data_IF_924373973398
#
_entry.id   IF_924373973398
#
_cell.length_a   1.000
_cell.length_b   1.000
_cell.length_c   1.000
_cell.angle_alpha   90.00
_cell.angle_beta   90.00
_cell.angle_gamma   90.00
#
_symmetry.space_group_name_H-M   'P 1'
#
loop_
_entity.id
_entity.type
_entity.pdbx_description
1 polymer ?
#
# COMPACT_ATOMS: atom_id res chain seq x y z
N UNK A 1 -25.25 -13.12 17.83
CA UNK A 1 -23.92 -12.07 17.33
C UNK A 1 -24.11 -10.90 17.95
N UNK A 2 -22.97 -10.66 18.40
CA UNK A 2 -23.00 -9.33 19.47
C UNK A 2 -22.61 -8.39 18.53
N UNK A 3 -22.65 -6.73 19.36
CA UNK A 3 -22.22 -5.71 18.58
C UNK A 3 -20.95 -5.92 17.86
N UNK A 4 -20.05 -6.45 18.44
CA UNK A 4 -18.14 -6.35 18.14
C UNK A 4 -18.64 -7.71 16.85
N UNK A 5 -19.50 -8.48 16.69
CA UNK A 5 -19.29 -9.67 15.88
C UNK A 5 -19.83 -8.93 14.26
N UNK A 6 -21.24 -8.18 14.49
CA UNK A 6 -21.45 -7.75 13.66
C UNK A 6 -20.32 -6.45 12.83
N UNK A 7 -19.63 -5.53 13.40
CA UNK A 7 -18.48 -4.63 13.22
C UNK A 7 -17.46 -5.10 12.68
N UNK A 8 -17.11 -6.33 12.97
CA UNK A 8 -15.75 -7.19 12.49
C UNK A 8 -16.52 -7.74 10.96
N UNK A 9 -17.30 -8.38 10.77
CA UNK A 9 -18.01 -8.89 9.91
C UNK A 9 -18.62 -8.07 8.97
N UNK A 10 -18.51 -6.72 9.26
CA UNK A 10 -18.60 -5.92 8.18
C UNK A 10 -17.37 -4.87 7.61
N UNK A 11 -16.15 -4.69 8.71
CA UNK A 11 -14.75 -4.35 7.95
C UNK A 11 -14.41 -5.63 7.63
N UNK A 12 -14.74 -6.71 7.64
CA UNK A 12 -14.08 -7.84 7.43
C UNK A 12 -14.17 -7.77 5.87
N UNK A 13 -15.95 -7.90 5.46
CA UNK A 13 -16.17 -7.35 3.69
C UNK A 13 -15.84 -6.33 3.34
N UNK A 14 -15.77 -4.78 3.73
CA UNK A 14 -15.24 -3.45 3.69
C UNK A 14 -14.00 -4.20 3.01
N UNK A 15 -13.28 -4.13 3.97
CA UNK A 15 -11.42 -4.45 3.36
C UNK A 15 -11.52 -5.78 2.19
N UNK A 16 -12.13 -6.58 1.83
CA UNK A 16 -12.50 -7.64 0.87
C UNK A 16 -12.78 -6.95 -0.24
N UNK A 17 -13.63 -5.77 -0.02
CA UNK A 17 -14.14 -4.98 -1.85
C UNK A 17 -13.04 -4.10 -2.11
N UNK A 18 -12.48 -3.58 -1.02
CA UNK A 18 -11.01 -3.05 -1.00
C UNK A 18 -9.86 -3.52 -1.59
N UNK A 19 -9.82 -4.71 -1.18
CA UNK A 19 -8.93 -5.47 -1.94
C UNK A 19 -8.95 -5.96 -3.28
N UNK A 20 -10.42 -6.03 -3.93
CA UNK A 20 -10.75 -6.79 -5.21
C UNK A 20 -10.70 -5.65 -5.89
N UNK A 21 -11.17 -4.73 -5.49
CA UNK A 21 -11.44 -2.62 -6.42
C UNK A 21 -9.62 -2.43 -6.79
N UNK A 22 -8.71 -3.02 -5.21
CA UNK A 22 -6.66 -2.36 -5.82
C UNK A 22 -6.77 -3.62 -6.43
N UNK A 23 -6.94 -4.89 -6.74
CA UNK A 23 -6.13 -5.98 -7.29
C UNK A 23 -7.16 -5.67 -8.80
N UNK A 24 -8.19 -4.97 -9.20
CA UNK A 24 -8.69 -4.81 -10.40
C UNK A 24 -7.82 -3.76 -11.24
N UNK A 25 -7.36 -2.38 -10.11
CA UNK A 25 -6.89 -1.32 -10.67
C UNK A 25 -4.92 -1.84 -11.11
N UNK A 26 -4.87 -2.63 -10.49
CA UNK A 26 -3.37 -3.18 -10.18
C UNK A 26 -3.18 -3.65 -11.77
N UNK A 27 -4.06 -4.80 -11.94
CA UNK A 27 -4.15 -5.85 -13.16
C UNK A 27 -4.32 -4.79 -14.05
N UNK A 28 -5.66 -4.09 -13.98
CA UNK A 28 -5.53 -3.10 -15.59
C UNK A 28 -4.58 -2.16 -15.86
N UNK A 29 -4.06 -1.57 -14.81
CA UNK A 29 -3.37 -0.09 -14.95
C UNK A 29 -2.56 -0.46 -14.77
N UNK A 30 -1.89 -0.52 -13.41
CA UNK A 30 -0.64 -0.35 -12.24
C UNK A 30 0.37 -1.43 -13.40
N UNK A 31 0.11 -2.80 -13.31
CA UNK A 31 0.61 -4.32 -14.27
C UNK A 31 1.49 -3.40 -15.30
N UNK A 32 0.79 -3.20 -16.06
CA UNK A 32 1.10 -2.77 -17.64
C UNK A 32 2.27 -1.51 -17.15
N UNK A 33 2.14 -0.25 -16.41
CA UNK A 33 2.79 0.68 -16.39
C UNK A 33 4.24 0.15 -15.78
N UNK A 34 4.10 -0.82 -14.81
CA UNK A 34 5.89 -1.47 -14.26
C UNK A 34 6.38 -2.03 -15.65
N UNK A 35 5.67 -2.26 -16.87
CA UNK A 35 6.56 -3.15 -17.80
C UNK A 35 7.26 -2.22 -18.99
N UNK A 36 6.89 -0.93 -19.04
CA UNK A 36 6.66 -0.11 -19.86
C UNK A 36 8.02 1.20 -18.91
N UNK A 37 8.26 1.15 -18.15
CA UNK A 37 9.34 1.25 -17.66
C UNK A 37 9.30 3.53 -18.01
N UNK A 38 8.27 3.55 -17.82
CA UNK A 38 8.11 4.95 -18.10
C UNK A 38 7.33 5.48 -16.47
N UNK A 39 7.78 6.29 -15.99
CA UNK A 39 7.36 7.20 -14.51
C UNK A 39 6.06 7.53 -15.00
N UNK A 40 4.77 7.41 -14.43
CA UNK A 40 3.53 8.09 -14.22
C UNK A 40 3.66 8.45 -12.90
N UNK A 41 2.53 9.69 -13.29
CA UNK A 41 2.01 10.67 -12.02
C UNK A 41 1.11 9.04 -10.85
N UNK A 42 1.39 9.92 -9.64
CA UNK A 42 0.59 8.81 -8.23
C UNK A 42 -0.83 9.40 -8.40
N UNK A 43 -1.13 8.59 -8.51
CA UNK A 43 -2.58 8.53 -8.63
C UNK A 43 -2.93 8.57 -6.46
N UNK A 44 -3.38 9.53 -5.95
CA UNK A 44 -3.99 10.04 -5.18
C UNK A 44 -5.27 9.43 -4.87
N UNK A 45 -6.06 9.10 -5.16
CA UNK A 45 -7.31 8.36 -4.71
C UNK A 45 -7.37 6.96 -4.79
N UNK A 46 -6.11 6.01 -5.18
CA UNK A 46 -5.98 4.70 -5.45
C UNK A 46 -5.48 4.28 -3.25
N UNK A 47 -5.78 3.46 -2.98
CA UNK A 47 -5.63 2.52 -1.60
C UNK A 47 -4.41 2.70 -1.61
N UNK A 48 -3.04 2.37 -2.59
CA UNK A 48 -2.07 2.00 -2.73
C UNK A 48 -1.44 0.89 -1.91
N UNK A 49 -0.11 0.66 -1.76
CA UNK A 49 0.07 -0.62 -1.06
C UNK A 49 1.50 -0.17 0.06
N UNK A 50 1.25 -0.95 0.85
CA UNK A 50 2.81 -1.13 1.90
C UNK A 50 3.35 -1.97 1.40
N UNK A 51 5.07 -1.68 1.64
CA UNK A 51 5.98 -2.89 1.02
C UNK A 51 7.26 -2.72 1.99
N UNK A 52 7.63 -3.76 2.06
CA UNK A 52 9.17 -3.81 3.10
C UNK A 52 10.26 -3.99 2.36
N UNK A 53 10.46 -3.97 0.69
CA UNK A 53 11.43 -3.85 -0.27
C UNK A 53 11.22 -2.46 -1.47
N UNK A 54 12.54 -2.08 -1.06
CA UNK A 54 12.30 -0.70 -1.63
C UNK A 54 12.03 -0.52 -3.03
N UNK A 55 12.54 -1.34 -3.71
CA UNK A 55 12.56 -2.05 -5.49
C UNK A 55 11.18 -2.16 -5.74
N UNK A 56 10.39 -2.67 -4.73
CA UNK A 56 9.29 -3.04 -4.99
C UNK A 56 8.06 -1.37 -4.63
N UNK A 57 7.69 -0.70 -3.73
CA UNK A 57 7.55 0.61 -3.91
C UNK A 57 8.30 1.88 -4.30
N UNK A 58 9.32 1.54 -4.99
CA UNK A 58 9.77 2.19 -6.36
C UNK A 58 9.10 1.66 -7.85
N UNK A 59 9.09 0.20 -8.05
CA UNK A 59 7.82 -0.05 -8.69
C UNK A 59 6.69 0.46 -9.06
N UNK A 60 6.27 0.30 -7.90
CA UNK A 60 4.82 0.96 -7.73
C UNK A 60 4.21 2.51 -7.61
N UNK A 61 5.67 3.10 -7.34
CA UNK A 61 5.45 4.45 -7.47
C UNK A 61 5.37 4.76 -8.64
N UNK A 62 6.75 4.04 -10.06
CA UNK A 62 6.78 5.03 -10.79
C UNK A 62 5.71 4.15 -11.76
N UNK A 63 4.96 3.24 -11.64
CA UNK A 63 3.77 2.71 -11.91
C UNK A 63 2.73 4.00 -11.55
N UNK A 64 2.45 5.08 -10.86
CA UNK A 64 1.77 5.86 -10.11
C UNK A 64 0.87 5.19 -8.93
N UNK A 65 1.29 4.24 -8.35
CA UNK A 65 0.99 4.05 -7.25
C UNK A 65 0.79 4.65 -5.64
N UNK A 66 0.37 4.77 -4.56
CA UNK A 66 1.25 5.49 -3.84
C UNK A 66 1.54 4.02 -3.07
N UNK A 67 2.86 4.20 -2.77
CA UNK A 67 3.53 3.25 -1.77
C UNK A 67 4.07 3.45 -0.83
N UNK A 68 3.82 3.11 0.68
CA UNK A 68 4.44 3.61 2.09
C UNK A 68 5.86 1.98 2.14
N UNK A 69 6.84 2.62 2.27
CA UNK A 69 7.68 1.67 2.71
C UNK A 69 8.09 1.53 4.14
N UNK A 70 7.61 0.50 4.46
CA UNK A 70 7.28 -0.05 5.61
C UNK A 70 8.54 -1.26 6.23
N UNK A 71 9.43 -0.67 7.62
CA UNK A 71 10.28 -1.42 7.92
C UNK A 71 10.15 -1.11 9.51
N UNK A 72 10.94 -2.66 10.38
CA UNK A 72 10.63 -2.74 11.05
C UNK A 72 12.23 -1.76 12.23
N UNK A 73 11.39 -1.49 13.48
CA UNK A 73 12.72 0.13 13.58
C UNK A 73 13.82 -0.39 13.68
N UNK A 74 14.26 -1.43 14.38
CA UNK A 74 15.53 -2.15 14.38
C UNK A 74 16.03 -2.19 12.78
N UNK A 75 15.55 -2.01 11.56
CA UNK A 75 16.36 -1.83 10.75
C UNK A 75 16.18 -0.51 9.22
N UNK A 76 15.75 0.23 10.81
CA UNK A 76 16.14 1.42 10.18
C UNK A 76 17.36 2.12 10.48
N UNK A 77 18.33 2.86 9.39
CA UNK A 77 19.72 3.08 9.99
C UNK A 77 19.49 3.84 11.13
N UNK A 78 20.27 4.46 12.16
CA UNK A 78 20.56 5.56 12.97
C UNK A 78 20.68 6.58 12.55
N UNK A 79 21.26 7.07 11.45
CA UNK A 79 21.09 8.28 10.39
C UNK A 79 20.00 8.65 9.75
N UNK A 80 19.08 7.85 9.43
CA UNK A 80 17.58 8.19 8.57
C UNK A 80 16.92 8.67 9.70
N UNK A 81 16.67 10.43 9.28
CA UNK A 81 15.90 11.42 9.87
C UNK A 81 14.26 10.81 9.40
N UNK A 82 14.34 9.83 10.65
CA UNK A 82 12.33 9.90 11.25
C UNK A 82 11.84 11.15 11.44
N UNK A 83 10.66 11.60 10.67
CA UNK A 83 9.95 12.32 11.09
C UNK A 83 8.80 12.30 12.43
N UNK A 84 8.31 11.06 11.72
CA UNK A 84 7.19 10.54 12.86
C UNK A 84 7.00 9.38 13.01
N UNK A 85 7.23 8.44 14.38
CA UNK A 85 7.05 6.95 14.58
C UNK A 85 5.45 6.46 14.22
N UNK A 86 5.42 6.13 13.60
CA UNK A 86 3.87 4.97 13.52
C UNK A 86 4.47 3.93 14.53
N UNK A 87 3.60 3.50 15.62
CA UNK A 87 2.95 2.45 16.54
C UNK A 87 1.90 2.06 15.74
N UNK A 88 2.53 0.20 15.02
CA UNK A 88 1.39 -0.40 15.13
C UNK A 88 1.33 -1.33 15.93
N UNK A 89 -0.26 -0.98 16.93
CA UNK A 89 -0.49 -2.13 18.34
C UNK A 89 -1.36 -3.34 17.75
#
# INVERSE_FOLDING_TARGET
LTFRDLLIFVTDAQCLFLDIYSYIDWVLIAQPRTILGVCHEVNREWMGGFAQSSDICDRLFSAGVPAWYVRASAYIPLDMKVVEPVLLT
#
